data_IF_093762100478
#
_entry.id   IF_093762100478
#
_cell.length_a   1.000
_cell.length_b   1.000
_cell.length_c   1.000
_cell.angle_alpha   90.00
_cell.angle_beta   90.00
_cell.angle_gamma   90.00
#
_symmetry.space_group_name_H-M   'P 1'
#
loop_
_entity.id
_entity.type
_entity.pdbx_description
1 polymer ?
#
# COMPACT_ATOMS: atom_id res chain seq x y z
N UNK A 1 -0.71 3.52 10.85
CA UNK A 1 0.99 3.22 10.95
C UNK A 1 2.09 4.68 10.30
N UNK A 2 2.87 4.95 11.49
CA UNK A 2 3.67 6.12 10.77
C UNK A 2 5.15 5.90 10.43
N UNK A 3 5.52 6.10 9.53
CA UNK A 3 6.84 5.88 8.93
C UNK A 3 7.59 7.33 9.35
N UNK A 4 8.94 6.84 9.50
CA UNK A 4 10.10 7.69 9.73
C UNK A 4 10.26 9.19 8.57
N UNK A 5 9.99 8.56 7.49
CA UNK A 5 9.68 10.00 6.39
C UNK A 5 8.63 10.56 6.63
N UNK A 6 7.97 10.33 7.46
CA UNK A 6 6.66 11.11 7.03
C UNK A 6 5.33 10.16 6.50
N UNK A 7 5.66 9.46 5.68
CA UNK A 7 4.49 8.70 5.30
C UNK A 7 3.24 7.94 6.98
N UNK A 8 1.97 7.28 6.10
CA UNK A 8 1.29 6.83 7.13
C UNK A 8 0.88 5.67 6.20
N UNK A 9 0.15 5.06 6.96
CA UNK A 9 -0.66 3.46 6.38
C UNK A 9 -1.51 3.79 7.43
N UNK A 10 -2.84 3.17 6.62
CA UNK A 10 -4.17 3.00 7.26
C UNK A 10 -4.60 1.33 7.01
N UNK A 11 -4.93 0.70 7.69
CA UNK A 11 -5.72 -0.79 7.73
C UNK A 11 -6.83 -0.79 8.14
N UNK A 12 -7.51 -1.34 7.52
CA UNK A 12 -9.24 -1.77 7.68
C UNK A 12 -9.43 -3.41 7.11
N UNK A 13 -9.46 -3.82 8.47
CA UNK A 13 -9.84 -5.63 8.52
C UNK A 13 -10.85 -5.72 8.94
N UNK A 14 -12.17 -6.41 8.41
CA UNK A 14 -13.19 -6.85 8.55
C UNK A 14 -14.06 -7.86 8.22
N UNK A 15 -14.49 -9.19 9.24
CA UNK A 15 -14.75 -10.07 8.43
C UNK A 15 -16.29 -10.10 8.27
N UNK A 16 -17.01 -9.05 9.26
CA UNK A 16 -18.44 -8.89 9.26
C UNK A 16 -18.54 -7.83 8.01
N UNK A 17 -17.88 -7.42 7.18
CA UNK A 17 -18.40 -6.54 6.24
C UNK A 17 -19.18 -7.10 5.25
N UNK A 18 -20.28 -6.62 5.00
CA UNK A 18 -21.09 -7.28 4.08
C UNK A 18 -20.89 -7.43 2.39
N UNK A 19 -19.90 -6.56 2.02
CA UNK A 19 -18.94 -6.72 0.93
C UNK A 19 -17.75 -7.26 1.12
N UNK A 20 -17.41 -7.67 0.12
CA UNK A 20 -16.05 -8.46 0.11
C UNK A 20 -15.14 -7.20 -0.56
N UNK A 21 -13.95 -6.93 -0.05
CA UNK A 21 -13.45 -5.39 -0.72
C UNK A 21 -11.99 -6.32 -0.38
N UNK A 22 -11.07 -5.90 -1.00
CA UNK A 22 -9.67 -6.49 -1.12
C UNK A 22 -8.57 -5.06 -1.87
N UNK A 23 -8.74 -4.15 -1.47
CA UNK A 23 -8.32 -2.54 -1.98
C UNK A 23 -7.27 -2.40 -1.39
N UNK A 24 -6.42 -1.45 -1.95
CA UNK A 24 -5.18 -0.86 -1.30
C UNK A 24 -5.09 0.56 -2.42
N UNK A 25 -4.85 1.96 -1.46
CA UNK A 25 -4.74 3.01 -2.43
C UNK A 25 -3.59 3.60 -1.60
N UNK A 26 -2.75 4.06 -2.64
CA UNK A 26 -1.79 4.47 -2.30
C UNK A 26 -1.69 6.00 -2.76
N UNK A 27 -1.25 7.28 -1.68
CA UNK A 27 -1.53 8.66 -2.07
C UNK A 27 -0.16 9.17 -2.08
N UNK A 28 0.76 9.47 -3.41
CA UNK A 28 1.44 10.42 -3.54
C UNK A 28 1.08 11.59 -4.01
N UNK A 29 2.58 12.67 -4.07
CA UNK A 29 2.27 14.23 -4.21
C UNK A 29 1.55 14.47 -5.75
N UNK A 30 1.70 13.45 -6.58
CA UNK A 30 1.85 13.64 -7.99
C UNK A 30 0.51 12.81 -8.23
N UNK A 31 0.70 11.45 -8.30
CA UNK A 31 -0.21 10.64 -8.89
C UNK A 31 -0.52 9.45 -7.19
N UNK A 32 -2.29 9.43 -7.59
CA UNK A 32 -2.38 8.14 -6.77
C UNK A 32 -2.67 6.62 -7.64
N UNK A 33 -2.85 5.41 -6.76
CA UNK A 33 -2.74 4.66 -7.45
C UNK A 33 -4.14 4.06 -6.60
N UNK A 34 -4.51 2.77 -7.07
CA UNK A 34 -5.63 2.19 -6.50
C UNK A 34 -5.39 0.57 -7.26
N UNK A 35 -4.97 -0.26 -6.19
CA UNK A 35 -5.48 -1.40 -6.41
C UNK A 35 -6.41 -2.35 -6.20
N UNK A 36 -7.32 -2.84 -6.80
CA UNK A 36 -8.27 -3.67 -5.94
C UNK A 36 -8.32 -5.20 -7.00
N UNK A 37 -7.80 -6.07 -6.08
CA UNK A 37 -7.49 -7.25 -6.36
C UNK A 37 -8.62 -7.78 -7.04
N UNK A 38 -9.89 -7.39 -6.59
CA UNK A 38 -11.43 -8.46 -7.14
C UNK A 38 -11.32 -7.94 -8.29
N UNK A 39 -11.11 -7.33 -9.09
CA UNK A 39 -11.20 -6.55 -10.67
C UNK A 39 -10.35 -7.41 -11.53
N UNK A 40 -10.92 -8.28 -12.51
CA UNK A 40 -10.29 -9.48 -13.17
C UNK A 40 -9.68 -8.77 -14.20
N UNK A 41 -9.39 -7.22 -14.46
CA UNK A 41 -8.73 -6.87 -15.75
C UNK A 41 -7.85 -5.61 -15.47
N UNK A 42 -8.79 -4.99 -15.13
CA UNK A 42 -8.21 -3.24 -14.35
C UNK A 42 -7.76 -3.36 -12.61
N UNK A 43 -6.81 -4.61 -12.63
CA UNK A 43 -6.49 -4.25 -11.37
C UNK A 43 -5.79 -2.90 -10.54
N UNK A 44 -5.19 -2.00 -11.23
CA UNK A 44 -4.47 -1.08 -11.20
C UNK A 44 -5.31 0.25 -11.66
N UNK A 45 -5.80 0.97 -11.47
CA UNK A 45 -5.82 2.43 -11.70
C UNK A 45 -4.74 3.76 -11.23
N UNK A 46 -4.18 4.17 -12.34
CA UNK A 46 -3.18 5.43 -11.67
C UNK A 46 -4.46 6.94 -12.42
N UNK A 47 -4.29 7.38 -10.85
CA UNK A 47 -4.74 8.62 -11.42
C UNK A 47 -4.04 9.86 -11.21
N UNK A 48 -3.68 10.89 -12.35
CA UNK A 48 -2.70 11.89 -12.71
C UNK A 48 -3.72 12.95 -11.54
N UNK A 49 -3.87 12.72 -10.77
CA UNK A 49 -4.89 14.17 -9.79
C UNK A 49 -4.01 14.57 -8.91
N UNK A 50 -3.63 15.71 -8.20
CA UNK A 50 -3.18 15.96 -7.50
C UNK A 50 -2.97 17.74 -7.05
N UNK A 51 -3.24 18.10 -5.90
CA UNK A 51 -2.98 19.56 -5.11
C UNK A 51 -1.81 20.07 -5.47
N UNK A 52 -2.33 21.43 -6.16
CA UNK A 52 -0.93 22.39 -6.04
C UNK A 52 -1.23 23.42 -5.06
N UNK A 53 -0.47 23.42 -4.41
CA UNK A 53 -0.61 24.63 -3.50
C UNK A 53 0.40 25.83 -4.70
N UNK A 54 -0.91 27.05 -4.37
CA UNK A 54 -0.32 28.21 -5.01
C UNK A 54 0.70 28.75 -4.45
N UNK A 55 1.51 29.79 -4.34
CA UNK A 55 2.29 30.75 -4.22
C UNK A 55 1.50 31.78 -3.48
N UNK A 56 2.12 32.09 -2.35
CA UNK A 56 1.34 33.16 -1.35
C UNK A 56 0.77 34.28 -1.41
N UNK A 57 -0.33 34.03 -0.55
CA UNK A 57 -1.41 35.30 -1.04
C UNK A 57 -1.96 35.77 -0.11
N UNK A 58 -1.76 37.29 0.43
CA UNK A 58 -2.13 38.14 1.33
C UNK A 58 -4.18 37.78 1.93
N UNK A 59 -4.93 37.12 1.27
CA UNK A 59 -5.97 37.42 1.54
C UNK A 59 -6.96 35.74 1.21
N UNK A 60 -7.39 35.29 2.57
CA UNK A 60 -8.43 34.15 2.58
C UNK A 60 -9.37 33.59 1.81
N UNK A 61 -10.42 34.78 0.95
CA UNK A 61 -10.63 34.84 -0.58
C UNK A 61 -10.38 33.84 -1.42
N UNK A 62 -8.98 34.15 -1.69
CA UNK A 62 -8.81 33.15 -3.19
C UNK A 62 -7.75 32.15 -2.95
N UNK A 63 -8.10 31.26 -1.72
CA UNK A 63 -7.52 30.21 -1.21
C UNK A 63 -8.32 29.15 -1.52
N UNK A 64 -7.81 28.95 -3.42
CA UNK A 64 -8.80 27.68 -3.89
C UNK A 64 -7.48 26.66 -4.15
N UNK A 65 -7.46 26.02 -3.56
CA UNK A 65 -6.59 24.62 -3.84
C UNK A 65 -6.92 24.26 -5.50
N UNK A 66 -5.71 24.54 -6.20
CA UNK A 66 -5.62 23.97 -7.47
C UNK A 66 -5.70 22.78 -8.16
N UNK A 67 -7.08 21.93 -8.07
CA UNK A 67 -6.96 20.41 -8.57
C UNK A 67 -6.61 20.19 -9.85
N UNK A 68 -5.42 19.51 -9.98
CA UNK A 68 -4.90 18.96 -11.37
C UNK A 68 -5.95 18.12 -11.55
N UNK A 69 -6.69 17.63 -12.69
CA UNK A 69 -7.39 16.07 -12.82
C UNK A 69 -6.52 15.83 -13.99
N UNK A 70 -5.52 15.33 -13.82
CA UNK A 70 -5.07 14.47 -15.76
C UNK A 70 -5.87 13.33 -15.72
N UNK A 71 -5.04 12.35 -16.87
CA UNK A 71 -5.68 11.35 -17.03
C UNK A 71 -5.57 9.82 -15.97
N UNK A 72 -7.03 9.34 -16.39
CA UNK A 72 -6.83 7.47 -15.60
C UNK A 72 -6.02 6.61 -16.41
N UNK A 73 -4.96 6.01 -15.91
CA UNK A 73 -4.44 4.88 -16.67
C UNK A 73 -4.10 3.64 -16.09
N UNK A 74 -4.74 2.54 -16.69
CA UNK A 74 -5.03 1.62 -16.29
C UNK A 74 -4.00 0.52 -16.63
N UNK A 75 -2.85 -0.15 -16.32
CA UNK A 75 -1.88 -0.85 -17.56
C UNK A 75 -2.44 -2.34 -17.33
N UNK A 76 -1.69 -3.10 -18.37
CA UNK A 76 -2.25 -4.48 -18.86
C UNK A 76 -1.17 -5.30 -17.61
N UNK A 77 -1.77 -6.37 -17.28
CA UNK A 77 -1.25 -6.88 -16.50
C UNK A 77 -1.34 -8.45 -16.83
N UNK A 78 -0.32 -8.99 -16.78
CA UNK A 78 0.04 -10.13 -17.33
C UNK A 78 -0.38 -11.19 -16.38
N UNK A 79 -1.85 -12.02 -16.65
CA UNK A 79 -2.73 -12.94 -15.77
C UNK A 79 -1.91 -13.71 -15.77
N UNK A 80 -1.51 -14.50 -14.31
CA UNK A 80 -0.48 -16.02 -14.49
C UNK A 80 -1.59 -16.00 -12.86
N UNK A 81 -1.16 -17.54 -12.54
CA UNK A 81 -1.45 -18.33 -11.14
C UNK A 81 -0.80 -18.46 -10.48
N UNK A 82 -0.90 -17.13 -9.51
CA UNK A 82 0.27 -16.69 -8.39
C UNK A 82 0.90 -17.51 -7.74
N UNK A 83 0.36 -18.73 -7.06
CA UNK A 83 0.55 -19.50 -6.23
C UNK A 83 1.45 -20.49 -6.97
N UNK A 84 1.38 -20.97 -7.99
CA UNK A 84 2.21 -21.37 -9.26
C UNK A 84 3.32 -20.81 -9.36
N UNK A 85 3.53 -19.47 -9.50
CA UNK A 85 4.15 -18.89 -9.79
C UNK A 85 5.22 -18.70 -8.27
N UNK A 86 4.70 -18.47 -7.07
CA UNK A 86 5.30 -18.92 -5.66
C UNK A 86 6.09 -20.11 -5.57
N UNK A 87 5.60 -20.90 -5.95
CA UNK A 87 6.09 -22.31 -5.95
C UNK A 87 7.35 -22.60 -6.68
N UNK A 88 6.89 -22.08 -7.86
CA UNK A 88 8.22 -22.18 -9.37
C UNK A 88 9.51 -21.27 -8.37
N UNK A 89 9.10 -20.07 -8.06
CA UNK A 89 9.86 -19.65 -7.37
C UNK A 89 10.65 -20.08 -6.63
N UNK A 90 9.93 -20.53 -5.44
CA UNK A 90 10.75 -21.33 -4.35
C UNK A 90 11.93 -22.29 -4.85
N UNK A 91 11.19 -23.67 -6.02
CA UNK A 91 11.87 -24.31 -6.39
C UNK A 91 13.32 -23.67 -6.78
N UNK A 92 13.13 -23.10 -7.72
CA UNK A 92 13.99 -22.09 -8.76
C UNK A 92 15.34 -21.65 -7.87
N UNK A 93 14.86 -21.32 -6.36
CA UNK A 93 15.76 -20.44 -5.56
C UNK A 93 16.92 -21.84 -5.10
N UNK A 94 16.20 -22.72 -4.72
CA UNK A 94 16.61 -24.02 -4.25
C UNK A 94 17.61 -24.30 -5.34
N UNK A 95 17.16 -24.59 -6.71
CA UNK A 95 18.02 -25.31 -7.79
C UNK A 95 19.67 -24.60 -7.71
N UNK A 96 19.11 -23.36 -8.25
CA UNK A 96 19.83 -22.45 -8.68
C UNK A 96 21.02 -21.29 -7.37
N UNK A 97 20.87 -22.25 -5.98
CA UNK A 97 20.87 -21.59 -4.88
C UNK A 97 21.13 -19.78 -4.69
N UNK A 98 20.10 -19.17 -5.31
CA UNK A 98 19.59 -17.60 -5.14
C UNK A 98 18.97 -17.25 -3.93
N UNK A 99 19.40 -16.09 -3.25
CA UNK A 99 18.40 -15.17 -2.27
C UNK A 99 16.78 -15.25 -2.78
N UNK A 100 16.07 -15.64 -2.12
CA UNK A 100 14.68 -15.35 -2.69
C UNK A 100 14.04 -14.00 -2.31
N UNK A 101 13.20 -13.38 -3.19
CA UNK A 101 12.76 -12.27 -2.99
C UNK A 101 12.19 -11.51 -1.89
N UNK A 102 11.56 -12.84 -1.23
CA UNK A 102 10.88 -13.02 0.56
C UNK A 102 11.39 -13.85 1.12
N UNK A 103 12.32 -13.64 1.64
CA UNK A 103 13.27 -14.60 2.46
C UNK A 103 12.55 -14.41 3.96
N UNK A 104 12.62 -15.45 4.71
CA UNK A 104 12.69 -15.67 6.20
C UNK A 104 12.91 -14.38 6.75
N UNK A 105 13.81 -13.42 6.80
CA UNK A 105 14.00 -11.96 7.44
C UNK A 105 12.31 -11.21 7.08
N UNK A 106 12.46 -11.13 5.69
CA UNK A 106 10.99 -10.32 5.55
C UNK A 106 9.82 -10.91 6.34
N UNK A 107 9.74 -12.10 6.74
CA UNK A 107 8.83 -12.47 7.43
C UNK A 107 8.96 -12.21 8.43
N UNK A 108 10.02 -12.48 8.97
CA UNK A 108 9.91 -11.59 10.59
C UNK A 108 9.51 -10.64 11.09
N UNK A 109 9.51 -9.52 9.79
CA UNK A 109 9.71 -8.07 9.76
C UNK A 109 7.92 -7.87 9.61
N UNK A 110 7.20 -8.85 9.29
CA UNK A 110 5.70 -8.70 9.13
C UNK A 110 5.44 -9.08 10.33
N UNK A 111 5.66 -10.38 10.63
CA UNK A 111 5.36 -10.67 12.48
C UNK A 111 5.94 -9.32 13.09
N UNK A 112 6.50 -8.88 13.53
CA UNK A 112 7.29 -7.97 14.38
C UNK A 112 6.12 -6.74 14.17
N UNK A 113 5.59 -6.80 13.09
CA UNK A 113 4.46 -5.30 12.83
C UNK A 113 2.79 -6.04 13.12
N UNK A 114 2.84 -7.09 13.08
CA UNK A 114 1.39 -7.84 13.43
C UNK A 114 1.33 -8.22 15.11
N UNK A 115 2.45 -8.36 15.63
CA UNK A 115 2.47 -8.34 17.26
C UNK A 115 2.72 -6.84 17.60
N UNK A 116 2.83 -5.60 17.07
CA UNK A 116 3.05 -4.56 17.80
C UNK A 116 1.50 -4.32 17.41
N UNK A 117 0.81 -4.12 16.27
CA UNK A 117 -0.32 -4.29 16.18
C UNK A 117 -1.16 -4.92 17.25
N UNK A 118 -1.21 -5.60 17.31
CA UNK A 118 -1.60 -6.84 18.74
C UNK A 118 -1.14 -6.00 20.12
N UNK A 119 -0.63 -5.67 20.60
CA UNK A 119 0.17 -4.80 21.52
C UNK A 119 -0.41 -3.73 21.51
N UNK A 120 -0.66 -3.05 20.35
CA UNK A 120 -1.29 -1.61 20.29
C UNK A 120 -2.80 -1.42 20.85
N UNK A 121 -3.42 -2.39 20.14
CA UNK A 121 -4.66 -2.68 20.92
C UNK A 121 -5.23 -3.11 22.34
N UNK A 122 -3.96 -3.85 22.67
CA UNK A 122 -4.51 -4.61 24.08
C UNK A 122 -3.91 -3.34 25.40
N UNK A 123 -3.71 -2.35 24.35
CA UNK A 123 -3.69 -0.95 24.63
C UNK A 123 -4.11 -0.07 24.82
N UNK A 124 -5.43 -0.08 24.09
CA UNK A 124 -6.30 0.60 24.05
C UNK A 124 -5.74 1.79 22.35
N UNK A 125 -4.90 1.34 21.58
CA UNK A 125 -4.42 2.18 20.40
C UNK A 125 -3.14 2.72 20.62
N UNK A 126 -2.02 2.72 22.09
CA UNK A 126 -1.23 3.52 22.00
C UNK A 126 -0.26 3.02 21.14
N UNK A 127 0.69 3.75 20.59
CA UNK A 127 1.56 4.04 19.53
C UNK A 127 2.56 3.05 19.61
N UNK A 128 3.03 1.63 19.43
CA UNK A 128 3.94 1.09 19.71
C UNK A 128 5.28 1.30 19.02
N UNK A 129 6.58 1.32 19.10
CA UNK A 129 7.95 1.71 17.96
C UNK A 129 8.34 0.38 17.96
N UNK A 130 8.40 0.11 16.76
CA UNK A 130 9.43 -1.01 15.68
C UNK A 130 10.46 -0.72 15.76
N UNK A 131 11.26 -1.23 16.54
CA UNK A 131 12.66 -1.61 15.86
C UNK A 131 13.14 -2.29 14.72
N UNK A 132 12.78 -1.88 13.43
CA UNK A 132 12.89 -2.83 12.88
C UNK A 132 14.62 -3.18 12.38
N UNK A 133 15.41 -3.98 12.00
CA UNK A 133 16.50 -4.34 11.75
C UNK A 133 16.61 -4.45 10.67
#
# INVERSE_FOLDING_TARGET
MDFSDGGFATIQISWLDPYKVREMTFVGSKKMLVYNDLEPIEKIKIFDKRVSTPPYYDNFAEFQYSYHYGDIYSPYLKQSEPLKLECQHFLDCIKNQTKPETDGYNGLRVVQVLEAASESLKKGGSKIKLKLQ
#
